data_IF_480566429274
#
_entry.id   IF_480566429274
#
_cell.length_a   1.000
_cell.length_b   1.000
_cell.length_c   1.000
_cell.angle_alpha   90.00
_cell.angle_beta   90.00
_cell.angle_gamma   90.00
#
_symmetry.space_group_name_H-M   'P 1'
#
loop_
_entity.id
_entity.type
_entity.pdbx_description
1 polymer ?
#
# COMPACT_ATOMS: atom_id res chain seq x y z
N UNK A 1 28.99 4.61 -10.75
CA UNK A 1 28.54 4.04 -9.44
C UNK A 1 29.50 3.97 -8.59
N UNK A 2 30.92 3.99 -8.59
CA UNK A 2 31.72 4.04 -7.71
C UNK A 2 31.25 5.67 -6.76
N UNK A 3 31.30 6.82 -7.61
CA UNK A 3 30.86 8.15 -7.15
C UNK A 3 29.79 8.57 -6.39
N UNK A 4 29.10 7.25 -6.03
CA UNK A 4 27.66 7.52 -5.21
C UNK A 4 28.22 7.07 -3.70
N UNK A 5 29.14 5.98 -3.38
CA UNK A 5 29.65 5.69 -2.29
C UNK A 5 30.52 6.55 -1.82
N UNK A 6 30.96 6.98 -2.64
CA UNK A 6 31.95 8.27 -1.70
C UNK A 6 31.23 9.42 -1.00
N UNK A 7 30.19 9.35 -1.92
CA UNK A 7 29.47 10.65 -1.47
C UNK A 7 28.11 10.26 0.12
N UNK A 8 28.09 8.72 0.39
CA UNK A 8 27.08 8.22 1.16
C UNK A 8 26.97 9.13 2.47
N UNK A 9 27.97 9.40 3.52
CA UNK A 9 28.05 10.68 4.50
C UNK A 9 27.32 11.48 4.14
N UNK A 10 27.55 12.21 3.11
CA UNK A 10 27.20 13.87 2.59
C UNK A 10 25.53 13.37 2.35
N UNK A 11 24.86 12.22 1.87
CA UNK A 11 23.59 12.39 1.52
C UNK A 11 22.90 11.61 2.59
N UNK A 12 23.37 11.09 3.73
CA UNK A 12 22.70 10.84 4.84
C UNK A 12 22.70 12.04 5.76
N UNK A 13 23.62 13.08 5.95
CA UNK A 13 23.56 14.66 6.07
C UNK A 13 22.22 15.23 5.73
N UNK A 14 22.45 15.38 4.41
CA UNK A 14 21.18 15.93 3.58
C UNK A 14 19.80 15.65 3.86
N UNK A 15 19.79 14.21 4.00
CA UNK A 15 18.36 13.28 4.26
C UNK A 15 17.93 13.92 5.91
N UNK A 16 18.96 13.74 7.02
CA UNK A 16 18.81 14.38 7.91
C UNK A 16 18.78 15.65 8.35
N UNK A 17 19.02 16.54 7.57
CA UNK A 17 18.68 17.88 7.62
C UNK A 17 17.36 18.60 6.50
N UNK A 18 16.80 17.40 5.75
CA UNK A 18 15.26 17.44 5.07
C UNK A 18 14.43 16.95 6.29
N UNK A 19 14.61 16.69 7.26
CA UNK A 19 14.05 15.45 7.99
C UNK A 19 13.04 14.82 7.76
N UNK A 20 13.87 13.88 6.83
CA UNK A 20 13.36 12.58 6.44
C UNK A 20 13.64 11.55 7.48
N UNK A 21 12.25 11.46 7.88
CA UNK A 21 12.29 10.33 9.46
C UNK A 21 11.15 9.40 8.67
N UNK A 22 11.70 8.29 9.33
CA UNK A 22 10.69 7.34 9.42
C UNK A 22 10.25 7.17 10.90
N UNK A 23 8.65 6.74 11.65
CA UNK A 23 8.58 6.33 12.84
C UNK A 23 8.27 4.77 13.25
N UNK A 24 8.62 4.80 14.19
CA UNK A 24 8.74 3.09 14.70
C UNK A 24 8.40 3.19 15.95
N UNK A 25 7.24 2.27 16.53
CA UNK A 25 6.64 1.59 17.40
C UNK A 25 7.55 0.66 18.18
N UNK A 26 7.71 0.60 19.20
CA UNK A 26 8.47 -0.60 20.29
C UNK A 26 8.25 -0.37 21.61
N UNK A 27 7.45 -1.27 22.41
CA UNK A 27 6.79 -1.70 23.27
C UNK A 27 6.14 -0.18 23.63
N UNK A 28 4.81 0.31 22.26
CA UNK A 28 3.94 1.20 22.46
C UNK A 28 4.97 2.51 22.25
N UNK A 29 5.71 2.56 22.65
CA UNK A 29 6.62 4.39 22.61
C UNK A 29 7.17 4.62 21.04
N UNK A 30 6.42 5.49 20.42
CA UNK A 30 6.69 6.02 19.49
C UNK A 30 8.29 6.71 19.34
N UNK A 31 9.32 5.87 18.06
CA UNK A 31 10.32 6.46 18.46
C UNK A 31 10.85 6.91 16.41
N UNK A 32 10.97 8.04 16.34
CA UNK A 32 11.46 8.71 15.18
C UNK A 32 13.29 8.53 14.97
N UNK A 33 13.22 7.83 13.92
CA UNK A 33 14.63 7.71 13.32
C UNK A 33 14.78 8.34 11.68
N UNK A 34 16.00 9.01 11.77
CA UNK A 34 16.62 8.94 10.69
C UNK A 34 16.52 7.90 9.58
N UNK A 35 15.94 8.34 8.28
CA UNK A 35 16.04 7.11 7.14
C UNK A 35 17.69 6.41 7.13
N UNK A 36 17.97 5.55 7.38
CA UNK A 36 19.33 5.20 6.44
C UNK A 36 19.18 4.89 5.03
N UNK A 37 20.07 5.24 4.85
CA UNK A 37 20.44 4.87 3.37
C UNK A 37 21.85 4.52 2.30
N UNK A 38 21.84 3.11 2.07
CA UNK A 38 22.96 3.26 0.85
C UNK A 38 23.15 3.92 -0.08
N UNK A 39 23.92 4.45 -0.55
CA UNK A 39 24.75 4.80 -1.68
C UNK A 39 24.53 3.84 -2.76
N UNK A 40 24.93 2.48 -2.08
CA UNK A 40 25.08 1.18 -3.13
C UNK A 40 23.69 1.05 -4.15
N UNK A 41 23.78 1.95 -5.54
CA UNK A 41 22.66 1.42 -5.91
C UNK A 41 22.29 0.09 -6.58
N UNK A 42 21.30 -0.72 -6.19
CA UNK A 42 20.50 -1.63 -7.03
C UNK A 42 20.11 -1.05 -8.82
N UNK A 43 20.18 -1.99 -9.48
CA UNK A 43 20.21 -1.63 -11.02
C UNK A 43 19.67 -2.70 -11.40
N UNK A 44 18.16 -2.23 -11.78
CA UNK A 44 17.23 -3.08 -12.98
C UNK A 44 17.50 -2.08 -14.16
N UNK A 45 17.47 -3.13 -15.36
CA UNK A 45 17.66 -2.44 -16.61
C UNK A 45 16.31 -2.11 -17.08
N UNK A 46 16.40 -1.70 -18.18
CA UNK A 46 15.02 -1.22 -18.78
C UNK A 46 13.99 -2.37 -19.41
N UNK A 47 14.36 -3.42 -20.11
CA UNK A 47 14.27 -4.86 -20.32
C UNK A 47 13.33 -5.56 -19.18
N UNK A 48 14.56 -5.44 -17.72
CA UNK A 48 13.79 -6.25 -16.39
C UNK A 48 12.39 -5.39 -15.91
N UNK A 49 12.48 -4.18 -16.23
CA UNK A 49 11.30 -2.98 -15.89
C UNK A 49 9.70 -3.03 -16.46
N UNK A 50 10.83 -3.46 -17.80
CA UNK A 50 9.76 -3.49 -18.85
C UNK A 50 8.86 -4.84 -18.40
N UNK A 51 9.30 -5.96 -17.93
CA UNK A 51 8.67 -6.90 -17.58
C UNK A 51 8.42 -7.17 -16.25
N UNK A 52 9.07 -5.96 -15.26
CA UNK A 52 8.08 -6.03 -14.49
C UNK A 52 6.57 -5.14 -14.23
N UNK A 53 6.67 -4.11 -14.70
CA UNK A 53 5.49 -3.68 -14.75
C UNK A 53 4.13 -4.01 -15.99
N UNK A 54 4.77 -4.93 -16.92
CA UNK A 54 3.67 -5.71 -17.62
C UNK A 54 3.05 -6.80 -16.69
N UNK A 55 4.08 -7.44 -15.80
CA UNK A 55 3.13 -8.78 -14.53
C UNK A 55 2.64 -7.55 -13.57
N UNK A 56 2.84 -6.71 -13.23
CA UNK A 56 2.77 -5.99 -12.05
C UNK A 56 1.20 -5.05 -12.49
N UNK A 57 1.02 -4.31 -13.65
CA UNK A 57 -0.12 -3.93 -14.34
C UNK A 57 -1.04 -5.30 -14.45
N UNK A 58 -0.72 -6.47 -15.10
CA UNK A 58 -1.63 -7.63 -15.04
C UNK A 58 -2.28 -7.87 -13.68
N UNK A 59 -1.13 -8.03 -12.40
CA UNK A 59 -1.94 -8.26 -10.96
C UNK A 59 -2.39 -7.26 -10.71
N UNK A 60 -2.66 -5.91 -10.48
CA UNK A 60 -3.33 -4.54 -10.24
C UNK A 60 -4.59 -5.06 -10.59
N UNK A 61 -4.66 -5.13 -12.15
CA UNK A 61 -6.02 -5.20 -12.53
C UNK A 61 -6.77 -6.07 -12.20
N UNK A 62 -5.97 -7.25 -11.77
CA UNK A 62 -6.88 -8.21 -11.35
C UNK A 62 -7.31 -8.05 -10.27
N UNK A 63 -6.57 -7.58 -9.28
CA UNK A 63 -6.82 -7.31 -8.08
C UNK A 63 -8.10 -6.54 -7.39
N UNK A 64 -8.30 -5.64 -8.34
CA UNK A 64 -9.33 -4.38 -9.05
C UNK A 64 -11.36 -4.77 -8.94
N UNK A 65 -10.32 -6.37 -10.20
CA UNK A 65 -11.59 -6.58 -10.16
C UNK A 65 -12.13 -7.44 -9.50
N UNK A 66 -11.11 -8.22 -8.51
CA UNK A 66 -11.55 -8.91 -7.70
C UNK A 66 -12.16 -7.94 -6.24
N UNK A 67 -11.81 -6.88 -5.68
CA UNK A 67 -12.02 -6.14 -4.62
C UNK A 67 -14.06 -5.80 -5.72
N UNK A 68 -13.65 -5.19 -6.24
CA UNK A 68 -15.23 -5.12 -7.41
C UNK A 68 -15.94 -6.27 -7.03
N UNK A 69 -15.53 -7.30 -6.99
CA UNK A 69 -16.60 -8.71 -6.99
C UNK A 69 -16.83 -9.02 -6.13
N UNK A 70 -15.81 -8.94 -4.87
CA UNK A 70 -15.84 -9.76 -3.73
C UNK A 70 -17.19 -8.15 -2.42
N UNK A 71 -17.18 -6.96 -3.17
CA UNK A 71 -18.40 -6.17 -2.59
C UNK A 71 -19.66 -5.82 -3.25
N UNK A 72 -19.44 -6.51 -4.12
CA UNK A 72 -20.50 -6.57 -5.04
C UNK A 72 -21.13 -8.17 -5.50
N UNK A 73 -21.09 -9.02 -6.70
CA UNK A 73 -21.55 -9.91 -6.85
C UNK A 73 -21.03 -11.03 -6.45
N UNK A 74 -19.77 -11.38 -5.69
CA UNK A 74 -19.45 -12.24 -5.16
C UNK A 74 -19.01 -14.03 -5.74
N UNK A 75 -18.56 -13.34 -7.73
CA UNK A 75 -18.68 -14.21 -8.24
C UNK A 75 -17.42 -15.50 -8.03
N UNK A 76 -16.62 -14.59 -7.68
CA UNK A 76 -15.61 -15.72 -7.38
C UNK A 76 -15.43 -16.87 -6.25
N UNK A 77 -16.18 -16.37 -5.25
CA UNK A 77 -16.81 -17.29 -3.94
C UNK A 77 -17.34 -18.16 -4.78
N UNK A 78 -18.70 -18.32 -5.50
CA UNK A 78 -19.82 -18.82 -5.67
C UNK A 78 -19.89 -19.89 -6.98
N UNK A 79 -18.45 -19.53 -7.18
CA UNK A 79 -17.53 -20.45 -8.22
C UNK A 79 -16.45 -21.25 -8.06
N UNK A 80 -16.44 -20.96 -6.50
CA UNK A 80 -15.65 -22.15 -5.58
C UNK A 80 -13.94 -21.68 -6.15
N UNK A 81 -13.50 -20.15 -6.65
CA UNK A 81 -12.15 -20.19 -6.93
C UNK A 81 -11.32 -19.49 -5.54
N UNK A 82 -12.06 -18.94 -4.33
CA UNK A 82 -11.44 -18.97 -3.27
C UNK A 82 -12.50 -19.21 -2.52
N UNK A 83 -12.12 -19.91 -1.38
CA UNK A 83 -12.74 -20.77 -0.21
C UNK A 83 -13.76 -19.38 0.59
N UNK A 84 -14.75 -19.31 0.74
CA UNK A 84 -15.14 -18.15 1.51
C UNK A 84 -14.54 -17.32 2.51
N UNK A 85 -14.33 -18.41 3.41
CA UNK A 85 -13.52 -18.37 4.63
C UNK A 85 -12.12 -17.22 4.60
N UNK A 86 -12.04 -17.81 3.45
CA UNK A 86 -10.62 -16.33 3.51
C UNK A 86 -10.57 -15.21 2.70
N UNK A 87 -11.69 -14.93 2.34
CA UNK A 87 -12.44 -13.25 2.33
C UNK A 87 -13.08 -12.94 3.79
N UNK A 88 -13.93 -13.72 4.02
CA UNK A 88 -14.90 -12.86 5.21
C UNK A 88 -14.04 -13.62 6.49
N UNK A 89 -13.16 -14.27 6.54
CA UNK A 89 -12.34 -14.22 7.61
C UNK A 89 -11.07 -13.53 7.74
N UNK A 90 -11.01 -12.71 6.38
CA UNK A 90 -9.64 -11.76 6.01
C UNK A 90 -9.97 -10.40 7.00
N UNK A 91 -9.41 -10.32 8.23
CA UNK A 91 -9.56 -8.58 9.09
C UNK A 91 -9.75 -7.80 8.10
N UNK A 92 -9.11 -7.60 6.96
CA UNK A 92 -9.38 -6.24 6.21
C UNK A 92 -10.61 -6.30 5.33
N UNK A 93 -11.59 -7.21 5.35
CA UNK A 93 -12.78 -7.50 4.90
C UNK A 93 -13.60 -6.41 5.55
N UNK A 94 -14.38 -5.48 4.69
CA UNK A 94 -15.61 -4.79 5.89
C UNK A 94 -16.49 -4.63 5.20
N UNK A 95 -17.64 -4.86 5.99
CA UNK A 95 -19.01 -5.59 5.15
C UNK A 95 -19.63 -4.35 5.36
N UNK A 96 -19.40 -3.30 5.48
CA UNK A 96 -19.89 -1.71 5.78
C UNK A 96 -19.73 -1.39 4.38
N UNK A 97 -18.68 -1.68 3.42
CA UNK A 97 -18.50 -1.90 2.01
C UNK A 97 -19.13 -2.65 1.13
N UNK A 98 -19.99 -3.34 1.36
CA UNK A 98 -20.64 -3.69 0.10
C UNK A 98 -21.57 -2.92 -0.31
N UNK A 99 -21.86 -3.49 -1.77
CA UNK A 99 -22.66 -2.71 -2.10
C UNK A 99 -22.21 -1.09 -2.90
N UNK A 100 -21.16 -1.00 -2.36
CA UNK A 100 -20.13 0.71 -2.43
C UNK A 100 -19.64 0.65 -3.50
N UNK A 101 -19.88 1.06 -4.50
CA UNK A 101 -18.98 1.01 -6.01
C UNK A 101 -18.19 2.71 -5.99
N UNK A 102 -16.78 2.45 -5.95
CA UNK A 102 -15.88 3.91 -5.80
C UNK A 102 -16.19 4.82 -7.58
N UNK A 103 -15.62 6.29 -7.27
CA UNK A 103 -16.17 7.02 -8.85
C UNK A 103 -14.88 5.92 -9.61
N UNK A 104 -15.28 5.80 -11.19
CA UNK A 104 -14.74 5.11 -12.47
C UNK A 104 -14.65 3.67 -11.99
N UNK A 105 -15.37 3.06 -10.74
CA UNK A 105 -14.94 1.54 -10.64
C UNK A 105 -13.39 1.55 -9.65
N UNK A 106 -12.56 2.15 -9.99
CA UNK A 106 -11.33 2.30 -9.69
C UNK A 106 -11.40 1.53 -7.81
N UNK A 107 -11.06 0.77 -7.33
CA UNK A 107 -11.04 0.31 -5.84
C UNK A 107 -9.12 0.57 -5.78
N UNK A 108 -8.26 -0.02 -6.30
CA UNK A 108 -6.83 0.05 -5.70
C UNK A 108 -6.24 1.17 -6.46
N UNK A 109 -6.40 2.25 -6.37
CA UNK A 109 -5.39 3.94 -7.22
C UNK A 109 -4.13 3.50 -7.36
N UNK A 110 -3.25 3.19 -6.13
CA UNK A 110 -1.89 3.14 -5.42
C UNK A 110 -1.62 1.75 -4.77
N UNK A 111 -1.07 0.84 -5.31
CA UNK A 111 -0.27 -0.50 -4.96
C UNK A 111 1.11 -0.30 -4.94
N UNK A 112 0.91 -1.06 -3.45
CA UNK A 112 2.46 -0.72 -3.27
C UNK A 112 3.07 -2.67 -3.10
N UNK A 113 3.14 -2.75 -4.22
CA UNK A 113 3.85 -4.37 -4.22
C UNK A 113 5.04 -4.69 -4.47
N UNK A 114 5.50 -5.57 -3.20
CA UNK A 114 6.89 -5.99 -2.55
C UNK A 114 7.07 -7.44 -3.58
N UNK A 115 8.55 -7.17 -3.84
CA UNK A 115 9.26 -7.85 -4.60
C UNK A 115 10.28 -8.60 -4.33
N UNK A 116 10.88 -9.83 -4.89
CA UNK A 116 11.96 -10.46 -3.98
C UNK A 116 12.49 -11.10 -5.17
N UNK A 117 13.77 -10.98 -5.28
CA UNK A 117 14.58 -11.66 -6.46
C UNK A 117 15.50 -12.86 -5.46
N UNK A 118 15.29 -14.12 -6.17
CA UNK A 118 15.30 -15.38 -6.22
C UNK A 118 16.97 -15.68 -6.64
N UNK A 119 17.47 -16.85 -5.80
CA UNK A 119 18.63 -17.50 -6.09
C UNK A 119 18.63 -18.08 -7.32
N UNK A 120 18.10 -18.27 -8.57
CA UNK A 120 17.43 -17.94 -9.72
C UNK A 120 17.60 -16.85 -10.20
N UNK A 121 17.44 -15.44 -10.23
CA UNK A 121 18.01 -14.59 -10.79
C UNK A 121 16.27 -13.96 -10.93
N UNK A 122 15.28 -14.80 -10.52
CA UNK A 122 13.68 -14.21 -11.43
C UNK A 122 12.96 -13.60 -9.76
N UNK A 123 12.47 -12.77 -10.93
CA UNK A 123 11.21 -12.16 -10.17
C UNK A 123 10.15 -12.76 -9.29
N UNK A 124 10.18 -12.10 -8.02
CA UNK A 124 8.56 -13.25 -7.26
C UNK A 124 7.87 -11.59 -6.53
N UNK A 125 6.78 -12.07 -6.63
CA UNK A 125 6.00 -10.93 -5.51
C UNK A 125 5.66 -11.41 -4.43
N UNK A 126 6.28 -10.52 -3.38
CA UNK A 126 6.23 -11.48 -2.07
C UNK A 126 4.60 -10.58 -0.60
N UNK A 127 4.91 -9.91 -1.57
CA UNK A 127 3.30 -9.39 -0.44
C UNK A 127 2.61 -8.23 -2.17
N UNK A 128 1.02 -8.22 -1.57
CA UNK A 128 0.25 -6.90 -1.93
C UNK A 128 0.10 -5.86 -1.29
N UNK A 129 0.23 -4.61 -1.01
CA UNK A 129 -0.60 -3.46 -0.17
C UNK A 129 -1.43 -2.75 -0.81
N UNK A 130 -2.76 -2.67 -0.62
CA UNK A 130 -3.67 -1.81 -1.40
C UNK A 130 -4.17 -0.93 -0.51
N UNK A 131 -3.91 -1.16 0.92
CA UNK A 131 -4.78 -0.44 1.47
C UNK A 131 -4.24 0.78 1.65
N UNK A 132 -2.81 0.94 2.55
CA UNK A 132 -2.53 2.25 2.28
C UNK A 132 -1.03 2.40 2.60
N UNK A 133 -0.89 1.90 1.24
CA UNK A 133 1.05 1.58 0.89
C UNK A 133 1.23 3.11 0.98
N UNK A 134 2.72 2.82 1.67
CA UNK A 134 3.64 4.46 1.90
C UNK A 134 5.28 4.52 1.43
N UNK A 135 5.99 4.91 1.25
CA UNK A 135 7.25 4.42 1.08
C UNK A 135 7.87 5.56 -0.44
N UNK A 136 7.15 6.17 -1.47
CA UNK A 136 7.33 6.14 -2.52
C UNK A 136 8.27 7.76 -2.17
N UNK A 137 8.11 8.41 -1.55
CA UNK A 137 8.69 9.39 -1.18
C UNK A 137 10.26 9.98 -1.08
N UNK A 138 10.99 8.31 -0.09
CA UNK A 138 11.97 8.13 0.27
C UNK A 138 13.28 8.17 -1.00
N UNK A 139 12.54 7.32 -1.80
CA UNK A 139 13.41 6.74 -2.93
C UNK A 139 12.93 8.12 -3.93
N UNK A 140 12.09 8.93 -3.94
CA UNK A 140 11.97 10.22 -4.75
C UNK A 140 13.18 11.39 -4.46
N UNK A 141 13.32 11.74 -2.61
CA UNK A 141 13.76 12.34 -2.03
C UNK A 141 15.70 11.38 -2.21
N UNK A 142 15.75 10.67 -1.88
CA UNK A 142 17.06 10.09 -2.03
C UNK A 142 17.69 9.70 -3.38
N UNK A 143 17.18 9.64 -4.80
CA UNK A 143 17.49 10.07 -6.16
C UNK A 143 17.72 12.02 -6.11
N UNK A 144 17.09 12.55 -5.73
CA UNK A 144 17.38 13.93 -5.75
C UNK A 144 18.70 14.22 -5.35
N UNK A 145 18.97 13.99 -3.99
CA UNK A 145 19.79 13.92 -3.10
C UNK A 145 21.05 13.44 -4.16
N UNK A 146 20.73 11.82 -4.37
CA UNK A 146 22.37 11.23 -5.23
C UNK A 146 22.78 12.11 -6.44
N UNK A 147 21.73 12.92 -7.06
CA UNK A 147 22.22 13.60 -8.48
C UNK A 147 22.77 14.75 -8.18
N UNK A 148 22.41 15.62 -6.55
CA UNK A 148 23.18 16.89 -6.22
C UNK A 148 24.01 16.33 -5.96
N UNK A 149 24.43 15.38 -4.67
CA UNK A 149 25.77 15.18 -4.65
C UNK A 149 26.85 14.41 -5.50
N UNK A 150 26.41 13.73 -6.54
CA UNK A 150 27.18 12.93 -7.63
C UNK A 150 26.28 13.43 -9.04
N UNK A 151 26.69 14.66 -9.37
CA UNK A 151 25.77 14.83 -10.88
C UNK A 151 26.33 14.40 -12.08
N UNK A 152 27.80 13.77 -12.52
CA UNK A 152 28.80 13.25 -13.01
C UNK A 152 28.16 11.84 -13.11
N UNK A 153 28.07 11.21 -12.40
CA UNK A 153 27.25 9.18 -12.31
C UNK A 153 25.86 9.87 -12.74
N UNK A 154 25.13 10.45 -12.88
CA UNK A 154 24.23 10.70 -14.02
C UNK A 154 23.96 10.87 -15.39
N UNK A 155 25.28 12.40 -15.48
CA UNK A 155 25.32 12.32 -16.86
C UNK A 155 25.34 11.09 -17.61
N UNK A 156 26.52 10.37 -16.90
CA UNK A 156 27.34 9.38 -17.50
C UNK A 156 26.62 7.84 -17.62
N UNK A 157 25.56 8.13 -16.93
CA UNK A 157 24.53 7.03 -17.19
C UNK A 157 23.08 7.46 -17.90
N UNK A 158 22.28 6.43 -18.33
CA UNK A 158 20.80 6.45 -18.78
C UNK A 158 20.00 6.50 -17.67
N UNK A 159 19.45 6.98 -16.40
CA UNK A 159 18.63 7.07 -15.48
C UNK A 159 17.64 7.66 -15.50
N UNK A 160 15.90 6.44 -15.70
CA UNK A 160 14.97 6.88 -15.84
C UNK A 160 14.37 7.62 -14.56
N UNK A 161 13.80 8.63 -14.67
CA UNK A 161 13.26 10.06 -13.48
C UNK A 161 11.94 8.69 -12.90
N UNK A 162 12.60 9.60 -11.74
CA UNK A 162 11.10 9.52 -10.75
C UNK A 162 10.21 10.61 -9.70
N UNK A 163 10.92 11.36 -10.54
CA UNK A 163 9.99 12.59 -9.79
C UNK A 163 8.66 12.89 -10.14
N UNK A 164 8.39 12.32 -11.11
CA UNK A 164 6.97 12.63 -12.21
C UNK A 164 5.93 12.04 -10.81
N UNK A 165 5.94 11.34 -10.41
CA UNK A 165 5.67 10.34 -9.03
C UNK A 165 4.57 11.00 -8.89
N UNK A 166 4.78 12.80 -8.26
CA UNK A 166 3.40 13.41 -7.36
C UNK A 166 2.61 13.92 -9.01
N UNK A 167 2.95 14.33 -10.06
CA UNK A 167 2.27 14.19 -11.63
C UNK A 167 1.14 13.11 -11.28
N UNK A 168 1.95 11.97 -11.32
CA UNK A 168 1.00 10.28 -11.57
C UNK A 168 0.38 10.63 -10.47
N UNK A 169 0.43 10.56 -9.20
CA UNK A 169 -0.39 10.73 -7.88
C UNK A 169 -1.46 11.81 -8.14
N UNK A 170 -0.91 13.45 -8.39
CA UNK A 170 -2.65 13.92 -8.89
C UNK A 170 -3.13 13.54 -9.90
N UNK A 171 -2.40 13.38 -10.71
CA UNK A 171 -3.53 12.69 -12.40
C UNK A 171 -4.10 11.81 -11.95
N UNK A 172 -4.19 10.74 -11.38
CA UNK A 172 -4.46 9.42 -10.61
C UNK A 172 -5.97 10.08 -9.49
N UNK A 173 -5.81 11.18 -8.29
CA UNK A 173 -6.44 11.86 -7.73
C UNK A 173 -7.65 12.75 -8.49
N UNK A 174 -7.12 13.04 -9.44
CA UNK A 174 -8.40 14.32 -10.55
C UNK A 174 -8.98 13.17 -11.29
N UNK A 175 -8.54 12.08 -12.07
CA UNK A 175 -9.29 11.11 -12.37
C UNK A 175 -10.40 11.08 -11.81
N UNK A 176 -10.55 10.38 -10.70
CA UNK A 176 -11.34 10.45 -10.03
C UNK A 176 -12.31 11.16 -9.02
N UNK A 177 -11.96 12.19 -8.78
CA UNK A 177 -12.54 13.12 -8.33
C UNK A 177 -13.55 13.64 -9.06
N UNK A 178 -14.91 13.89 -7.84
CA UNK A 178 -16.27 14.35 -8.20
C UNK A 178 -16.89 15.55 -8.21
N UNK A 179 -15.23 16.40 -8.43
CA UNK A 179 -15.97 18.06 -8.25
C UNK A 179 -15.27 18.77 -6.88
N UNK A 180 -14.35 19.58 -7.04
CA UNK A 180 -13.79 19.69 -5.68
C UNK A 180 -12.33 19.81 -5.93
N UNK A 181 -11.69 19.97 -4.57
CA UNK A 181 -10.34 20.07 -4.41
C UNK A 181 -10.01 18.72 -4.18
N UNK A 182 -8.17 18.43 -4.57
CA UNK A 182 -7.84 16.99 -3.61
C UNK A 182 -6.89 17.32 -2.34
N UNK A 183 -7.64 16.54 -1.59
CA UNK A 183 -6.85 16.69 -0.40
C UNK A 183 -5.93 15.28 0.45
N UNK A 184 -4.65 15.34 0.84
CA UNK A 184 -4.26 14.20 1.48
C UNK A 184 -5.05 14.54 3.21
N UNK A 185 -5.54 13.25 3.60
CA UNK A 185 -5.94 13.37 5.13
C UNK A 185 -4.69 12.57 5.32
N UNK A 186 -4.60 12.88 6.68
CA UNK A 186 -3.23 12.46 7.74
C UNK A 186 -4.14 12.21 8.91
N UNK A 187 -3.61 11.42 9.61
CA UNK A 187 -3.83 11.04 11.15
C UNK A 187 -3.11 12.20 11.97
N UNK A 188 -2.28 12.75 11.78
CA UNK A 188 -1.07 13.75 12.37
C UNK A 188 -0.02 12.93 12.13
N UNK A 189 0.78 13.70 13.39
CA UNK A 189 2.54 13.43 13.41
C UNK A 189 2.88 12.25 14.13
N UNK A 190 2.13 11.55 14.57
CA UNK A 190 2.39 10.45 15.46
C UNK A 190 2.10 9.34 14.63
N UNK A 191 1.89 9.21 13.45
CA UNK A 191 1.63 8.40 12.20
C UNK A 191 3.60 8.18 11.46
N UNK A 192 3.65 6.83 11.39
CA UNK A 192 4.96 6.28 11.07
C UNK A 192 5.65 7.05 9.94
N UNK A 193 4.48 6.85 9.00
CA UNK A 193 5.18 8.21 7.98
C UNK A 193 4.56 9.25 7.18
N UNK A 194 4.07 9.95 8.47
CA UNK A 194 4.11 11.65 8.58
C UNK A 194 4.44 12.35 7.36
N UNK A 195 5.94 12.62 7.63
CA UNK A 195 6.76 12.68 6.62
C UNK A 195 5.97 12.91 5.11
N UNK A 196 6.37 11.54 4.61
CA UNK A 196 5.63 11.13 3.24
C UNK A 196 4.10 11.99 2.96
N UNK A 197 3.29 11.84 3.71
CA UNK A 197 1.91 12.53 3.87
C UNK A 197 2.27 13.91 3.62
N UNK A 198 2.84 14.71 4.49
CA UNK A 198 3.53 16.57 3.70
C UNK A 198 3.81 16.28 2.61
N UNK A 199 5.14 15.83 1.98
CA UNK A 199 5.95 16.05 1.18
C UNK A 199 4.81 15.51 0.03
N UNK A 200 3.92 14.09 -0.29
CA UNK A 200 3.10 13.60 -1.15
C UNK A 200 2.01 15.42 -1.22
N UNK A 201 1.59 15.88 -0.62
CA UNK A 201 0.49 16.86 -0.21
C UNK A 201 1.19 18.08 -1.35
N UNK A 202 2.42 18.29 -0.85
CA UNK A 202 3.38 19.10 -1.49
C UNK A 202 3.66 19.12 -3.15
N UNK A 203 3.87 17.99 -3.47
CA UNK A 203 4.27 17.31 -4.93
C UNK A 203 2.76 17.03 -5.73
N UNK A 204 1.77 16.82 -5.01
CA UNK A 204 0.44 16.93 -5.66
C UNK A 204 -0.44 18.31 -6.03
N UNK A 205 0.55 19.23 -5.05
CA UNK A 205 -0.15 20.50 -4.85
C UNK A 205 -1.80 20.31 -4.42
N UNK A 206 -2.44 18.73 -3.42
CA UNK A 206 -3.74 18.83 -2.50
C UNK A 206 -3.46 19.69 -1.66
N UNK A 207 -4.45 19.81 -0.85
CA UNK A 207 -4.31 20.46 0.14
C UNK A 207 -3.62 19.09 1.69
N UNK A 208 -3.44 20.20 2.17
CA UNK A 208 -2.56 18.69 3.43
C UNK A 208 -3.71 18.73 4.93
N UNK A 209 -4.30 17.84 5.15
CA UNK A 209 -5.87 18.19 5.83
C UNK A 209 -5.60 17.03 7.38
N UNK A 210 -5.89 17.43 8.07
CA UNK A 210 -6.33 16.58 9.50
C UNK A 210 -7.79 16.56 9.84
N UNK A 211 -7.96 15.52 10.34
CA UNK A 211 -9.63 15.28 10.15
C UNK A 211 -10.44 16.33 11.00
N UNK A 212 -9.62 16.95 11.66
CA UNK A 212 -10.63 18.05 12.23
C UNK A 212 -11.26 18.93 11.11
N UNK A 213 -10.43 19.59 10.10
CA UNK A 213 -10.08 20.06 9.18
C UNK A 213 -11.24 19.58 7.95
N UNK A 214 -11.68 19.08 8.05
CA UNK A 214 -12.72 18.26 7.17
C UNK A 214 -14.37 17.59 7.75
N UNK A 215 -15.60 18.14 7.58
CA UNK A 215 -16.58 17.67 7.73
C UNK A 215 -17.22 17.75 6.21
N UNK A 216 -18.95 16.62 6.98
CA UNK A 216 -19.53 16.33 5.80
C UNK A 216 -21.34 16.80 6.28
N UNK A 217 -21.45 17.29 5.42
CA UNK A 217 -22.74 18.32 5.23
C UNK A 217 -23.92 17.42 4.04
N UNK A 218 -24.67 17.48 4.37
CA UNK A 218 -25.61 17.03 3.04
C UNK A 218 -25.21 15.50 2.37
N UNK A 219 -24.16 15.04 2.95
CA UNK A 219 -23.40 13.65 1.83
C UNK A 219 -22.20 14.86 1.39
N UNK A 220 -21.49 15.59 1.30
CA UNK A 220 -20.66 16.36 0.66
C UNK A 220 -19.82 16.52 1.32
N UNK A 221 -18.63 15.92 0.95
CA UNK A 221 -17.16 16.66 1.73
C UNK A 221 -16.68 17.50 1.85
N UNK A 222 -16.16 18.53 3.04
CA UNK A 222 -16.35 19.48 2.92
C UNK A 222 -14.48 19.85 3.56
N UNK A 223 -13.65 20.95 3.05
CA UNK A 223 -12.63 20.85 3.82
C UNK A 223 -13.09 23.08 4.29
N UNK A 224 -12.80 22.96 5.73
CA UNK A 224 -12.23 24.61 6.39
C UNK A 224 -11.27 24.91 6.64
N UNK A 225 -11.19 26.29 5.82
CA UNK A 225 -10.21 27.38 5.32
C UNK A 225 -10.22 27.54 6.89
N UNK A 226 -9.18 28.21 7.42
CA UNK A 226 -8.98 28.46 9.12
C UNK A 226 -9.90 30.10 8.79
N UNK A 227 -9.66 30.74 7.52
CA UNK A 227 -10.38 31.78 7.83
C UNK A 227 -12.36 31.90 7.46
N UNK A 228 -12.51 30.14 7.63
CA UNK A 228 -14.20 30.09 7.56
C UNK A 228 -14.51 29.65 6.48
N UNK A 229 -13.29 29.99 5.24
CA UNK A 229 -14.25 29.38 4.15
C UNK A 229 -14.52 28.07 3.91
N UNK A 230 -15.63 27.23 3.26
CA UNK A 230 -15.69 26.53 3.17
C UNK A 230 -15.12 25.45 1.67
N UNK A 231 -14.48 24.60 1.43
CA UNK A 231 -14.08 24.18 -0.34
C UNK A 231 -14.92 22.83 -0.35
N UNK A 232 -15.36 22.08 -1.19
CA UNK A 232 -15.88 20.55 -1.26
C UNK A 232 -14.67 20.22 -2.03
N UNK A 233 -14.38 18.93 -1.50
CA UNK A 233 -13.59 18.10 -1.06
C UNK A 233 -14.28 16.69 -2.69
N UNK A 234 -13.50 16.68 -3.26
CA UNK A 234 -13.76 15.69 -4.86
C UNK A 234 -13.61 14.26 -4.60
N UNK A 235 -11.82 14.47 -4.01
CA UNK A 235 -10.79 13.29 -3.82
C UNK A 235 -9.69 13.26 -2.54
N UNK A 236 -9.98 12.21 -2.41
CA UNK A 236 -9.14 12.52 -0.49
C UNK A 236 -8.05 11.13 -1.03
N UNK A 237 -6.66 11.34 -0.86
CA UNK A 237 -5.96 10.70 -0.31
C UNK A 237 -5.65 10.08 1.02
N UNK A 238 -6.48 9.61 1.26
CA UNK A 238 -6.20 8.84 2.70
C UNK A 238 -5.23 8.32 3.06
N UNK A 239 -4.75 8.88 4.25
CA UNK A 239 -3.26 7.91 5.03
C UNK A 239 -4.09 7.60 6.73
N UNK A 240 -5.23 6.79 6.35
CA UNK A 240 -5.99 6.70 7.54
C UNK A 240 -6.30 4.84 7.13
N UNK A 241 -6.07 4.12 8.74
CA UNK A 241 -7.05 2.56 8.04
C UNK A 241 -8.21 3.04 8.15
N UNK A 242 -8.94 1.68 7.36
CA UNK A 242 -10.15 1.31 7.19
C UNK A 242 -11.20 1.86 8.31
N UNK A 243 -10.72 0.85 9.57
CA UNK A 243 -11.60 0.84 11.11
C UNK A 243 -11.51 2.12 11.32
N UNK A 244 -10.45 3.08 11.40
CA UNK A 244 -9.95 5.04 11.86
C UNK A 244 -11.19 5.55 10.68
N UNK A 245 -11.25 5.57 9.84
CA UNK A 245 -11.78 6.61 8.86
C UNK A 245 -12.85 7.21 9.32
N UNK A 246 -14.07 6.81 9.44
CA UNK A 246 -15.72 6.76 9.91
C UNK A 246 -15.89 6.54 11.25
N UNK A 247 -15.68 7.37 12.49
CA UNK A 247 -16.58 6.84 13.92
C UNK A 247 -17.87 6.81 13.78
N UNK A 248 -19.02 6.94 12.57
CA UNK A 248 -20.17 6.53 12.35
C UNK A 248 -20.26 5.42 11.89
N UNK A 249 -19.47 5.09 10.55
CA UNK A 249 -19.34 3.59 10.02
C UNK A 249 -18.91 2.33 10.79
N UNK A 250 -17.60 2.91 11.13
CA UNK A 250 -16.43 1.58 11.33
C UNK A 250 -16.60 1.83 13.34
N UNK A 251 -15.24 2.22 13.53
CA UNK A 251 -14.91 2.24 14.85
C UNK A 251 -15.47 3.66 15.77
N UNK A 252 -16.19 3.70 16.53
CA UNK A 252 -17.04 4.68 17.10
C UNK A 252 -15.94 5.52 18.01
N UNK A 253 -14.98 5.10 18.45
CA UNK A 253 -14.20 5.69 19.19
C UNK A 253 -13.02 6.16 18.87
N UNK A 254 -12.93 6.22 17.17
CA UNK A 254 -11.74 6.73 16.67
C UNK A 254 -12.24 9.17 16.17
N UNK A 255 -11.01 8.39 17.00
CA UNK A 255 -10.50 10.47 16.75
C UNK A 255 -9.76 10.40 15.26
N UNK A 256 -9.31 9.34 14.70
CA UNK A 256 -8.48 9.98 13.53
C UNK A 256 -9.53 9.87 12.52
N UNK A 257 -11.18 9.94 12.07
CA UNK A 257 -11.50 9.80 10.97
C UNK A 257 -12.17 11.19 10.76
N UNK A 258 -13.50 10.96 9.84
CA UNK A 258 -14.11 12.26 9.57
C UNK A 258 -15.53 11.68 9.87
N UNK A 259 -16.43 11.79 10.17
CA UNK A 259 -17.92 11.80 10.92
C UNK A 259 -18.56 11.56 9.57
N UNK A 260 -19.04 10.56 9.31
CA UNK A 260 -20.31 10.80 7.97
C UNK A 260 -19.24 10.45 6.56
N UNK A 261 -17.80 10.51 6.59
CA UNK A 261 -17.71 10.03 5.08
C UNK A 261 -17.81 9.17 3.96
N UNK A 262 -18.65 8.56 4.94
CA UNK A 262 -18.73 6.86 4.58
C UNK A 262 -19.85 7.29 3.69
N UNK A 263 -20.74 8.33 4.49
CA UNK A 263 -22.19 8.61 3.69
C UNK A 263 -21.84 9.28 2.40
N UNK A 264 -21.06 10.21 2.51
CA UNK A 264 -20.49 11.10 1.26
C UNK A 264 -20.06 9.86 0.08
N UNK A 265 -19.06 9.48 0.13
CA UNK A 265 -18.61 8.52 0.22
C UNK A 265 -19.66 7.16 -1.12
N UNK A 266 -20.76 6.49 -0.24
CA UNK A 266 -21.85 5.56 -0.65
C UNK A 266 -22.63 6.89 -2.03
N UNK A 267 -23.15 7.86 -1.86
CA UNK A 267 -23.73 8.66 -2.33
C UNK A 267 -22.43 9.30 -3.56
N UNK A 268 -21.62 8.69 -3.81
CA UNK A 268 -21.12 8.94 -5.17
C UNK A 268 -20.17 10.52 -4.90
N UNK A 269 -20.44 11.16 -3.73
CA UNK A 269 -19.66 12.76 -3.77
C UNK A 269 -18.58 12.55 -3.11
N UNK A 270 -17.20 12.07 -3.20
CA UNK A 270 -16.44 12.14 -2.79
C UNK A 270 -15.66 10.34 -3.40
N UNK A 271 -14.26 10.27 -3.84
CA UNK A 271 -13.17 9.18 -3.76
C UNK A 271 -12.10 9.29 -3.20
N UNK A 272 -12.46 7.88 -2.43
CA UNK A 272 -11.34 7.58 -1.20
C UNK A 272 -10.45 6.96 -1.90
N UNK A 273 -8.97 7.18 -1.88
CA UNK A 273 -8.28 6.65 -2.45
C UNK A 273 -6.77 6.14 -1.37
N UNK A 274 -7.09 5.22 -1.19
CA UNK A 274 -7.74 3.94 -1.58
C UNK A 274 -9.00 3.58 -1.32
N UNK A 275 -9.84 2.50 -1.96
CA UNK A 275 -11.16 2.76 -1.92
C UNK A 275 -11.48 1.76 -0.62
N UNK A 276 -11.96 2.36 0.34
CA UNK A 276 -12.15 1.46 1.50
C UNK A 276 -12.81 -0.03 1.75
N UNK A 277 -12.27 -0.73 2.33
CA UNK A 277 -12.21 -2.22 2.40
C UNK A 277 -11.39 -2.98 1.24
N UNK A 278 -10.13 -1.81 1.04
CA UNK A 278 -8.90 -2.59 -0.12
C UNK A 278 -7.73 -3.21 0.77
N UNK A 279 -7.96 -2.99 2.55
CA UNK A 279 -7.40 -4.05 3.68
C UNK A 279 -7.35 -5.48 3.22
N UNK A 280 -8.57 -6.37 2.59
CA UNK A 280 -8.68 -7.66 2.55
C UNK A 280 -7.52 -8.26 1.56
N UNK A 281 -7.55 -7.21 0.38
CA UNK A 281 -6.44 -7.68 -0.72
C UNK A 281 -5.02 -7.71 -0.32
N UNK A 282 -4.56 -7.17 0.99
CA UNK A 282 -3.38 -7.09 1.92
C UNK A 282 -2.94 -8.58 2.70
N UNK A 283 -4.30 -9.14 3.01
CA UNK A 283 -4.02 -10.26 3.76
C UNK A 283 -3.37 -11.60 2.58
N UNK A 284 -2.66 -12.16 2.97
CA UNK A 284 -1.59 -13.11 2.80
C UNK A 284 -2.01 -14.30 2.76
N UNK A 285 -3.36 -15.10 2.84
CA UNK A 285 -4.24 -15.94 2.42
C UNK A 285 -4.78 -15.96 1.11
N UNK A 286 -5.30 -14.27 1.02
CA UNK A 286 -5.49 -13.83 -0.37
C UNK A 286 -4.74 -13.45 -1.29
N UNK A 287 -3.84 -13.38 -0.86
CA UNK A 287 -1.92 -13.26 -1.84
C UNK A 287 -2.03 -15.05 -2.81
N UNK A 288 -2.25 -15.54 -1.55
CA UNK A 288 -1.98 -17.27 -2.48
C UNK A 288 -3.30 -17.11 -3.56
N UNK A 289 -3.70 -16.75 -3.40
CA UNK A 289 -5.29 -16.74 -4.75
C UNK A 289 -5.15 -15.67 -5.95
N UNK A 290 -3.97 -14.68 -5.86
CA UNK A 290 -3.65 -13.78 -6.68
C UNK A 290 -3.34 -14.42 -8.19
N UNK A 291 -2.60 -15.24 -8.28
CA UNK A 291 -2.44 -16.08 -9.51
C UNK A 291 -4.10 -16.87 -10.11
N UNK A 292 -4.88 -17.15 -9.26
CA UNK A 292 -6.02 -18.22 -9.89
C UNK A 292 -6.94 -16.71 -10.27
N UNK A 293 -7.05 -15.83 -9.38
CA UNK A 293 -7.15 -14.22 -9.94
C UNK A 293 -7.16 -14.02 -11.14
N UNK A 294 -5.92 -13.91 -11.82
CA UNK A 294 -5.24 -13.41 -12.77
C UNK A 294 -5.84 -14.48 -13.64
N UNK A 295 -5.72 -15.62 -14.39
CA UNK A 295 -6.63 -16.76 -14.31
C UNK A 295 -8.47 -16.23 -14.68
N UNK A 296 -8.83 -16.60 -13.88
CA UNK A 296 -10.00 -16.41 -13.62
C UNK A 296 -10.83 -15.02 -14.54
N UNK A 297 -9.99 -13.67 -13.82
CA UNK A 297 -10.64 -12.20 -14.13
C UNK A 297 -10.03 -12.55 -15.68
N UNK A 298 -8.86 -12.49 -15.77
CA UNK A 298 -8.47 -12.15 -16.67
C UNK A 298 -8.18 -13.22 -18.50
N UNK A 299 -8.15 -14.36 -18.20
CA UNK A 299 -8.22 -15.39 -18.59
C UNK A 299 -6.37 -15.47 -19.24
N UNK A 300 -5.88 -14.81 -18.55
CA UNK A 300 -4.72 -15.00 -18.77
C UNK A 300 -3.19 -15.51 -17.85
N UNK A 301 -2.38 -16.19 -18.26
CA UNK A 301 -1.29 -16.69 -17.32
C UNK A 301 -0.65 -15.68 -16.42
N UNK A 302 -0.14 -16.19 -15.11
CA UNK A 302 0.35 -15.16 -14.55
C UNK A 302 2.06 -14.61 -15.32
N UNK A 303 1.88 -13.34 -14.84
CA UNK A 303 2.82 -13.11 -15.82
C UNK A 303 4.55 -12.59 -14.53
N UNK A 304 4.31 -12.42 -13.65
CA UNK A 304 4.77 -12.64 -12.44
C UNK A 304 4.34 -13.61 -11.07
N UNK A 305 5.17 -14.48 -10.77
CA UNK A 305 4.61 -15.67 -10.11
C UNK A 305 4.70 -15.02 -8.38
N UNK A 306 3.88 -15.62 -7.38
CA UNK A 306 4.16 -15.43 -5.88
C UNK A 306 5.72 -16.33 -5.57
N UNK A 307 6.29 -15.83 -4.71
CA UNK A 307 7.07 -16.11 -3.83
C UNK A 307 6.46 -17.93 -3.43
N UNK A 308 7.05 -18.89 -3.76
CA UNK A 308 6.41 -19.95 -3.03
C UNK A 308 5.72 -20.47 -1.62
N UNK A 309 4.42 -20.20 -1.89
CA UNK A 309 3.52 -20.11 -0.70
C UNK A 309 2.67 -21.78 -0.57
N UNK A 310 2.35 -21.68 0.79
CA UNK A 310 2.14 -22.91 1.19
C UNK A 310 0.37 -22.37 2.03
N UNK A 311 -0.53 -22.53 1.83
CA UNK A 311 -1.73 -22.46 3.13
C UNK A 311 -1.90 -24.07 3.90
N UNK A 312 -1.45 -23.92 5.35
CA UNK A 312 -1.84 -25.08 5.83
C UNK A 312 -3.11 -25.16 5.94
N UNK A 313 -4.17 -24.42 5.41
CA UNK A 313 -5.63 -25.17 5.40
C UNK A 313 -5.99 -26.31 4.10
N UNK A 314 -4.89 -26.84 3.50
CA UNK A 314 -5.05 -27.76 2.41
C UNK A 314 -3.82 -28.51 3.09
N UNK A 315 -4.30 -29.80 2.86
CA UNK A 315 -3.88 -31.04 3.54
C UNK A 315 -2.55 -31.30 2.77
N UNK A 316 -2.22 -31.14 1.50
CA UNK A 316 -1.17 -31.02 0.82
C UNK A 316 0.36 -30.16 1.13
N UNK A 317 -0.34 -29.03 1.45
CA UNK A 317 0.21 -27.66 1.74
C UNK A 317 0.78 -28.26 3.05
N UNK A 318 0.22 -28.33 4.12
CA UNK A 318 0.11 -28.48 5.70
C UNK A 318 1.20 -30.08 5.74
N UNK A 319 1.62 -31.05 4.74
CA UNK A 319 1.89 -31.53 4.66
C UNK A 319 3.45 -31.24 4.45
N UNK A 320 3.75 -30.46 3.57
CA UNK A 320 4.74 -29.86 2.84
C UNK A 320 5.72 -29.36 3.63
N UNK A 321 4.26 -28.01 4.55
CA UNK A 321 5.27 -27.07 5.51
C UNK A 321 5.71 -27.95 6.75
N UNK A 322 5.13 -29.18 7.26
CA UNK A 322 5.42 -29.79 8.80
C UNK A 322 6.99 -30.69 8.04
N UNK A 323 7.21 -31.11 6.98
CA UNK A 323 8.00 -31.75 6.33
C UNK A 323 9.57 -31.13 6.05
N UNK A 324 9.20 -29.47 5.85
CA UNK A 324 10.25 -27.84 5.85
C UNK A 324 9.93 -27.27 6.40
N UNK A 325 9.87 -27.37 7.67
CA UNK A 325 9.33 -25.99 7.96
C UNK A 325 10.83 -24.93 9.04
N UNK A 326 11.76 -25.88 8.54
CA UNK A 326 13.27 -25.42 9.24
C UNK A 326 13.72 -24.54 8.04
N UNK A 327 12.78 -24.76 6.69
CA UNK A 327 13.44 -24.09 5.58
C UNK A 327 12.59 -22.77 5.21
N UNK A 328 11.15 -22.84 6.37
CA UNK A 328 10.58 -21.85 5.56
C UNK A 328 10.16 -20.61 6.98
N UNK A 329 9.36 -19.47 6.22
CA UNK A 329 9.36 -18.55 6.73
C UNK A 329 7.93 -18.20 6.96
N UNK A 330 7.05 -18.64 8.33
CA UNK A 330 5.92 -18.25 8.92
C UNK A 330 5.96 -17.10 9.11
N UNK A 331 4.31 -16.72 8.47
CA UNK A 331 3.69 -15.60 8.43
C UNK A 331 2.27 -15.57 8.86
N UNK A 332 2.08 -14.23 9.93
CA UNK A 332 0.70 -14.17 10.31
C UNK A 332 -0.17 -13.64 8.69
N UNK A 333 -1.73 -14.28 8.68
CA UNK A 333 -2.24 -13.35 7.40
C UNK A 333 -2.64 -12.01 7.57
N UNK A 334 -2.42 -11.76 8.85
CA UNK A 334 -2.94 -10.38 9.03
C UNK A 334 -2.58 -9.35 9.50
N UNK A 335 -1.13 -9.79 9.73
CA UNK A 335 0.00 -8.97 10.54
C UNK A 335 0.85 -8.38 9.69
N UNK A 336 0.87 -7.22 9.36
CA UNK A 336 2.07 -6.09 8.78
C UNK A 336 3.09 -5.43 9.30
N UNK A 337 4.34 -5.40 8.46
CA UNK A 337 5.68 -4.34 9.20
C UNK A 337 6.56 -5.46 9.80
N UNK A 338 6.58 -6.92 9.49
CA UNK A 338 7.53 -7.78 10.20
C UNK A 338 6.78 -8.54 11.15
N UNK A 339 5.72 -7.75 11.81
CA UNK A 339 5.58 -8.29 13.20
C UNK A 339 4.83 -9.74 12.73
N UNK A 340 4.82 -10.77 13.76
CA UNK A 340 3.77 -12.32 13.20
C UNK A 340 4.69 -12.76 12.26
N UNK A 341 6.46 -12.46 11.97
CA UNK A 341 7.16 -13.50 10.84
C UNK A 341 8.03 -14.15 11.79
N UNK A 342 8.19 -15.69 11.61
CA UNK A 342 8.73 -16.39 12.36
C UNK A 342 9.68 -17.05 11.51
N UNK A 343 10.96 -17.73 11.79
CA UNK A 343 11.68 -18.56 10.71
C UNK A 343 11.79 -19.95 11.61
N UNK A 344 11.19 -20.46 10.80
CA UNK A 344 11.47 -21.80 10.95
C UNK A 344 12.73 -22.55 11.65
N UNK A 345 13.46 -21.87 11.14
CA UNK A 345 15.13 -22.76 11.63
C UNK A 345 15.47 -21.76 12.86
N UNK A 346 14.46 -21.16 13.65
CA UNK A 346 14.33 -20.21 14.85
C UNK A 346 13.53 -21.19 16.09
N UNK A 347 12.58 -22.21 15.21
CA UNK A 347 11.57 -22.68 15.75
C UNK A 347 12.31 -24.71 16.64
N UNK A 348 11.81 -24.51 17.79
CA UNK A 348 11.87 -25.59 18.93
C UNK A 348 10.80 -26.78 18.70
N UNK A 349 11.10 -27.77 18.32
CA UNK A 349 9.92 -29.08 17.82
C UNK A 349 8.33 -28.22 18.72
N UNK A 350 8.94 -28.44 20.46
CA UNK A 350 7.46 -27.72 20.89
C UNK A 350 6.88 -27.02 20.28
N UNK A 351 7.46 -25.68 20.03
CA UNK A 351 6.81 -24.69 19.50
C UNK A 351 6.29 -24.68 17.99
N UNK A 352 6.60 -25.85 17.48
CA UNK A 352 6.25 -26.33 15.64
C UNK A 352 4.65 -27.17 16.32
N UNK A 353 4.50 -27.52 17.27
CA UNK A 353 3.51 -28.23 17.77
C UNK A 353 2.37 -27.24 18.43
N UNK A 354 2.86 -26.03 18.68
CA UNK A 354 2.14 -24.80 19.13
C UNK A 354 1.43 -24.11 17.79
N UNK A 355 1.75 -23.59 16.87
CA UNK A 355 1.40 -23.15 16.02
C UNK A 355 0.72 -24.05 14.66
#
# INVERSE_FOLDING_TARGET
MYGLIEHTDEINRLLARYGVKFGIYKNNVFNERLFPFDAVPRIISKDEFDYLERGLKQRVKALNIFLKDIYTKKQIIKDKIIPEEFVYGAAGYMMECEGAVPPKDVFAHISGIDLVQGNDMRWYVLEDNLRVPSGASYPMIARELCRRASPDTFRANTVVDNRNYGDLLRNALDYVNTGGINVVLTPGRFNSAFFEHSYLAEKTGAVFAMPQDLFVEGNVLYYSEYSGKRQRVGAVYRRINDDFMDPMTFRADSLLGVPHIMDAYRAGNVALVNAPGNSVADDKGIYYYVPAMIKYYLGEEPILSNAPTYLPFYEEDMKYVLDNIQKLVIKDVAESGGYGVVFGSELSLERVYEL
#
